data_IF_186773914100
#
_entry.id   IF_186773914100
#
_cell.length_a   1.000
_cell.length_b   1.000
_cell.length_c   1.000
_cell.angle_alpha   90.00
_cell.angle_beta   90.00
_cell.angle_gamma   90.00
#
_symmetry.space_group_name_H-M   'P 1'
#
loop_
_entity.id
_entity.type
_entity.pdbx_description
1 polymer ?
#
# COMPACT_ATOMS: atom_id res chain seq x y z
N UNK A 1 -5.27 -15.26 2.12
CA UNK A 1 -5.33 -14.42 3.40
C UNK A 1 -7.04 -14.17 3.75
N UNK A 2 -7.71 -14.33 2.90
CA UNK A 2 -9.11 -14.07 2.70
C UNK A 2 -10.15 -13.94 3.26
N UNK A 3 -10.55 -15.16 3.89
CA UNK A 3 -11.38 -15.56 4.99
C UNK A 3 -11.01 -14.89 6.14
N UNK A 4 -9.80 -15.03 6.89
CA UNK A 4 -9.60 -14.04 7.91
C UNK A 4 -9.81 -12.69 8.07
N UNK A 5 -9.76 -12.05 6.47
CA UNK A 5 -9.51 -10.53 6.39
C UNK A 5 -11.25 -10.23 6.38
N UNK A 6 -12.18 -11.24 5.74
CA UNK A 6 -13.61 -10.77 5.85
C UNK A 6 -14.04 -11.33 6.87
N UNK A 7 -13.20 -11.93 8.12
CA UNK A 7 -13.92 -12.07 9.67
C UNK A 7 -13.13 -11.68 10.53
N UNK A 8 -12.12 -11.18 10.87
CA UNK A 8 -11.13 -10.97 11.72
C UNK A 8 -11.05 -8.92 11.85
N UNK A 9 -11.61 -9.07 12.97
CA UNK A 9 -11.52 -7.31 13.35
C UNK A 9 -9.80 -6.80 13.82
N UNK A 10 -9.00 -7.81 14.08
CA UNK A 10 -7.62 -7.62 14.47
C UNK A 10 -6.91 -9.00 14.10
N UNK A 11 -5.75 -8.85 13.85
CA UNK A 11 -5.10 -9.89 13.12
C UNK A 11 -3.34 -9.53 14.52
N UNK A 12 -3.07 -10.98 14.39
CA UNK A 12 -1.37 -11.11 15.23
C UNK A 12 -0.78 -11.80 14.03
N UNK A 13 0.14 -11.35 13.73
CA UNK A 13 1.44 -12.47 13.15
C UNK A 13 2.20 -12.38 13.80
N UNK A 14 2.87 -13.92 13.86
CA UNK A 14 4.01 -14.60 14.16
C UNK A 14 4.93 -15.36 14.07
N UNK A 15 6.55 -14.82 14.12
CA UNK A 15 7.53 -15.77 13.60
C UNK A 15 8.46 -16.07 14.50
N UNK A 16 8.49 -17.14 13.98
CA UNK A 16 9.40 -17.93 15.44
C UNK A 16 8.94 -18.43 16.59
N UNK A 17 7.57 -18.25 17.15
CA UNK A 17 6.90 -18.26 18.07
C UNK A 17 6.76 -16.96 18.50
N UNK A 18 7.29 -16.34 18.28
CA UNK A 18 7.53 -14.73 19.30
C UNK A 18 6.18 -13.71 18.14
N UNK A 19 5.46 -12.86 18.73
CA UNK A 19 4.58 -12.15 18.52
C UNK A 19 5.17 -10.63 17.42
N UNK A 20 5.09 -10.44 15.97
CA UNK A 20 5.85 -9.26 15.84
C UNK A 20 4.87 -8.36 15.41
N UNK A 21 3.75 -8.70 15.29
CA UNK A 21 2.84 -7.38 15.27
C UNK A 21 1.51 -7.77 15.50
N UNK A 22 0.98 -6.76 15.61
CA UNK A 22 -1.21 -7.28 16.59
C UNK A 22 -1.76 -5.77 16.18
N UNK A 23 -2.68 -5.86 15.30
CA UNK A 23 -3.09 -4.26 14.99
C UNK A 23 -4.43 -4.92 13.95
N UNK A 24 -5.39 -4.00 13.63
CA UNK A 24 -6.28 -4.07 12.49
C UNK A 24 -5.44 -4.43 11.53
N UNK A 25 -6.42 -5.06 10.41
CA UNK A 25 -6.01 -5.56 8.94
C UNK A 25 -5.07 -4.93 8.25
N UNK A 26 -5.89 -3.30 8.25
CA UNK A 26 -5.50 -2.06 7.43
C UNK A 26 -4.17 -1.44 8.05
N UNK A 27 -4.03 -1.39 9.67
CA UNK A 27 -2.81 -1.20 9.93
C UNK A 27 -1.61 -1.89 9.61
N UNK A 28 -1.91 -3.14 9.79
CA UNK A 28 -0.67 -4.20 8.95
C UNK A 28 -0.38 -3.68 7.60
N UNK A 29 -1.66 -3.83 7.17
CA UNK A 29 -1.51 -3.59 5.34
C UNK A 29 -0.57 -2.16 5.53
N UNK A 30 -0.80 -1.28 6.49
CA UNK A 30 0.05 0.36 6.10
C UNK A 30 1.48 0.22 6.97
N UNK A 31 1.30 -0.61 7.61
CA UNK A 31 2.19 -0.26 8.51
C UNK A 31 3.50 -1.48 8.05
N UNK A 32 3.80 -2.55 7.62
CA UNK A 32 4.46 -3.73 7.05
C UNK A 32 3.84 -4.03 5.67
N UNK A 33 2.87 -2.96 4.78
CA UNK A 33 2.95 -3.95 3.28
C UNK A 33 4.34 -2.72 2.59
N UNK A 34 4.52 -3.27 1.79
CA UNK A 34 5.79 -2.51 0.95
C UNK A 34 5.04 -1.26 0.22
N UNK A 35 3.90 -0.71 0.05
CA UNK A 35 3.64 0.59 -0.44
C UNK A 35 2.02 0.18 -1.30
N UNK A 36 2.02 1.30 -2.10
CA UNK A 36 1.00 0.68 -2.94
C UNK A 36 1.32 0.55 -4.59
N UNK A 37 1.15 0.03 -5.72
CA UNK A 37 0.67 -0.17 -6.53
C UNK A 37 0.23 0.40 -7.97
N UNK A 38 0.73 1.42 -8.77
CA UNK A 38 -0.34 2.08 -9.33
C UNK A 38 -0.10 1.26 -11.05
N UNK A 39 -0.97 1.02 -11.46
CA UNK A 39 -1.27 1.00 -13.06
C UNK A 39 -1.51 1.87 -13.82
N UNK A 40 -1.20 2.01 -14.85
CA UNK A 40 -1.42 3.43 -15.39
C UNK A 40 -1.19 2.78 -17.27
N UNK A 41 -2.79 3.41 -17.59
CA UNK A 41 -2.31 2.94 -19.36
C UNK A 41 -2.81 4.21 -20.33
N UNK A 42 -2.18 4.07 -21.31
CA UNK A 42 -1.96 5.35 -21.69
C UNK A 42 -2.18 5.23 -23.49
N UNK A 43 -2.06 6.06 -24.49
CA UNK A 43 -2.04 6.00 -25.93
C UNK A 43 -0.43 5.56 -26.25
N UNK A 44 -0.31 4.70 -27.56
CA UNK A 44 0.97 4.64 -27.67
C UNK A 44 1.79 5.82 -28.39
N UNK A 45 3.16 6.43 -27.45
CA UNK A 45 4.15 7.63 -27.78
C UNK A 45 4.41 8.31 -26.59
N UNK A 46 3.16 8.48 -25.43
CA UNK A 46 3.04 9.35 -24.38
C UNK A 46 3.94 8.45 -23.17
N UNK A 47 4.43 7.25 -23.44
CA UNK A 47 5.26 6.83 -21.69
C UNK A 47 5.89 7.14 -21.21
N UNK A 48 7.15 8.18 -22.28
CA UNK A 48 7.95 9.07 -21.34
C UNK A 48 7.24 10.09 -20.82
N UNK A 49 6.35 10.55 -21.16
CA UNK A 49 5.96 11.89 -20.34
C UNK A 49 4.83 11.63 -18.58
N UNK A 50 4.69 10.51 -19.13
CA UNK A 50 3.76 9.98 -17.94
C UNK A 50 5.36 9.32 -16.92
N UNK A 51 6.50 8.48 -17.57
CA UNK A 51 7.30 7.90 -16.38
C UNK A 51 8.09 9.38 -15.95
N UNK A 52 8.23 10.37 -16.74
CA UNK A 52 8.95 11.65 -16.13
C UNK A 52 8.24 12.36 -15.10
N UNK A 53 6.56 12.22 -15.17
CA UNK A 53 5.76 13.23 -14.17
C UNK A 53 5.94 12.03 -13.12
N UNK A 54 5.89 11.00 -12.81
CA UNK A 54 5.98 10.16 -11.89
C UNK A 54 6.69 10.40 -11.04
N UNK A 55 8.48 10.04 -11.99
CA UNK A 55 9.79 10.55 -11.33
C UNK A 55 9.63 12.09 -10.79
N UNK A 56 8.69 13.26 -11.37
CA UNK A 56 8.50 14.49 -10.51
C UNK A 56 7.89 14.47 -9.62
N UNK A 57 6.21 13.73 -9.48
CA UNK A 57 5.39 13.36 -8.33
C UNK A 57 6.08 12.77 -7.46
N UNK A 58 6.76 11.61 -7.94
CA UNK A 58 6.82 10.67 -6.63
C UNK A 58 8.00 10.36 -6.46
N UNK A 59 9.18 10.76 -5.60
CA UNK A 59 10.63 10.56 -5.45
C UNK A 59 10.72 8.71 -5.50
N UNK A 60 9.93 8.42 -4.50
CA UNK A 60 9.96 7.10 -3.99
C UNK A 60 9.30 6.11 -5.14
N UNK A 61 9.40 6.35 -6.21
CA UNK A 61 8.19 5.62 -7.78
C UNK A 61 9.17 4.80 -8.03
N UNK A 62 9.05 3.33 -7.84
CA UNK A 62 9.50 2.59 -8.87
C UNK A 62 9.13 1.95 -10.06
N UNK A 63 9.44 2.29 -11.35
CA UNK A 63 8.79 1.22 -12.23
C UNK A 63 8.89 -0.20 -11.99
N UNK A 64 7.96 -1.34 -11.91
CA UNK A 64 7.93 -2.39 -11.93
C UNK A 64 7.91 -3.27 -13.15
N UNK A 65 6.93 -2.96 -14.01
CA UNK A 65 6.57 -3.41 -15.19
C UNK A 65 6.39 -2.52 -16.11
N UNK A 66 6.50 -2.16 -17.58
CA UNK A 66 5.94 -2.13 -18.65
C UNK A 66 5.54 -2.67 -19.44
N UNK A 67 4.36 -2.61 -20.08
CA UNK A 67 3.95 -3.18 -21.47
C UNK A 67 2.88 -2.63 -22.23
N UNK A 68 3.53 -2.51 -23.61
CA UNK A 68 3.20 -1.70 -24.16
C UNK A 68 2.76 -0.39 -23.84
N UNK A 69 1.58 -0.06 -23.81
CA UNK A 69 0.70 0.78 -23.14
C UNK A 69 0.32 0.82 -21.84
N UNK A 70 0.79 -0.25 -21.01
CA UNK A 70 0.85 -0.37 -19.80
C UNK A 70 1.70 -0.10 -18.89
N UNK A 71 1.67 0.64 -17.63
CA UNK A 71 2.71 0.63 -16.68
C UNK A 71 2.52 0.35 -15.95
N UNK A 72 3.59 0.20 -14.36
CA UNK A 72 3.31 -0.48 -13.50
C UNK A 72 4.48 0.15 -12.47
N UNK A 73 4.05 0.93 -11.55
CA UNK A 73 4.74 1.93 -10.60
C UNK A 73 3.93 1.03 -9.08
N UNK A 74 5.50 0.44 -8.21
CA UNK A 74 5.27 0.07 -6.69
C UNK A 74 5.91 1.87 -5.95
N UNK A 75 5.23 2.17 -5.28
CA UNK A 75 4.79 3.51 -4.19
C UNK A 75 5.60 3.07 -2.86
N UNK A 76 6.93 3.32 -2.20
CA UNK A 76 6.75 2.79 -0.54
C UNK A 76 5.78 3.42 -0.11
N UNK A 77 5.30 2.95 1.06
CA UNK A 77 4.46 3.19 1.60
C UNK A 77 4.66 4.08 3.51
N UNK A 78 5.86 4.37 3.51
CA UNK A 78 6.93 4.85 4.09
C UNK A 78 6.58 6.46 4.28
N UNK A 79 6.18 7.53 3.34
CA UNK A 79 5.86 8.61 3.20
C UNK A 79 4.94 9.31 2.62
N UNK A 80 4.07 8.38 1.76
CA UNK A 80 2.48 9.14 1.42
C UNK A 80 1.15 8.21 1.25
N UNK A 81 -0.07 8.76 2.00
CA UNK A 81 -1.30 8.80 2.09
C UNK A 81 -1.61 8.00 0.30
N UNK A 82 -2.49 7.14 0.95
CA UNK A 82 -3.59 6.84 -0.66
C UNK A 82 -4.55 7.85 -0.93
N UNK A 83 -4.98 8.66 -0.44
CA UNK A 83 -5.56 10.11 -0.82
C UNK A 83 -4.73 10.45 -1.43
N UNK A 84 -3.77 11.18 -0.58
CA UNK A 84 -2.43 12.38 -1.64
C UNK A 84 -1.96 11.11 -2.77
N UNK A 85 -1.68 10.01 -3.05
CA UNK A 85 -1.88 9.18 -4.08
C UNK A 85 -2.76 9.95 -4.92
N UNK A 86 -4.26 9.33 -4.96
CA UNK A 86 -5.12 9.31 -5.48
C UNK A 86 -5.34 11.19 -6.06
N UNK A 87 -5.04 11.83 -4.96
CA UNK A 87 -5.30 13.69 -5.80
C UNK A 87 -4.21 13.91 -6.75
N UNK A 88 -3.32 12.99 -6.64
CA UNK A 88 -2.23 13.64 -7.68
C UNK A 88 -2.44 12.79 -9.10
N UNK A 89 -2.78 11.35 -8.88
CA UNK A 89 -3.76 11.08 -10.10
C UNK A 89 -4.52 11.52 -10.87
N UNK A 90 -5.96 12.29 -10.22
CA UNK A 90 -6.97 12.98 -10.47
C UNK A 90 -6.03 14.11 -11.51
N UNK A 91 -5.64 14.43 -10.73
CA UNK A 91 -4.79 15.75 -11.55
C UNK A 91 -3.65 15.52 -12.69
N UNK A 92 -3.07 14.29 -12.51
CA UNK A 92 -2.48 14.01 -14.06
C UNK A 92 -3.34 13.67 -14.61
N UNK A 93 -4.49 13.14 -14.83
CA UNK A 93 -5.26 13.05 -15.79
C UNK A 93 -6.31 14.40 -16.79
N UNK A 94 -5.86 15.58 -15.79
CA UNK A 94 -5.91 16.47 -16.57
C UNK A 94 -5.15 16.80 -17.37
N UNK A 95 -4.10 17.13 -17.52
CA UNK A 95 -2.76 17.14 -17.67
C UNK A 95 -1.79 16.44 -18.78
N UNK A 96 -2.38 15.34 -18.40
CA UNK A 96 -1.83 14.30 -19.43
C UNK A 96 -2.46 13.23 -19.85
N UNK A 97 -2.05 12.65 -21.26
CA UNK A 97 -3.06 11.58 -22.06
C UNK A 97 -3.42 10.12 -21.47
N UNK A 98 -3.86 9.92 -20.17
CA UNK A 98 -3.91 8.89 -19.55
C UNK A 98 -5.46 8.18 -19.64
N UNK A 99 -5.55 6.99 -19.91
CA UNK A 99 -6.46 6.55 -20.21
C UNK A 99 -7.25 5.71 -19.24
N UNK A 100 -6.87 5.13 -18.47
CA UNK A 100 -7.38 4.49 -17.01
C UNK A 100 -5.45 4.83 -16.26
N UNK A 101 -6.35 4.72 -15.21
CA UNK A 101 -4.85 4.45 -14.06
C UNK A 101 -6.31 3.10 -12.68
N UNK A 102 -5.14 2.51 -11.74
CA UNK A 102 -5.65 1.96 -10.97
C UNK A 102 -5.07 1.92 -9.56
N UNK A 103 -4.89 2.06 -8.77
CA UNK A 103 -4.29 1.87 -7.23
C UNK A 103 -4.79 1.29 -6.23
N UNK A 104 -3.77 -0.36 -6.16
CA UNK A 104 -3.54 -1.21 -5.56
C UNK A 104 -3.30 -0.98 -4.02
N UNK A 105 -3.30 -1.22 -3.13
CA UNK A 105 -2.58 -1.46 -1.96
C UNK A 105 -1.84 -2.83 -1.59
N UNK A 106 -1.21 -3.18 -1.12
CA UNK A 106 -0.50 -4.59 -0.82
C UNK A 106 -1.64 -4.96 0.00
N UNK A 107 -1.52 -6.75 -0.38
CA UNK A 107 -2.38 -7.24 0.10
C UNK A 107 -1.83 -7.87 1.35
N UNK A 108 -2.50 -8.87 2.57
CA UNK A 108 -2.35 -8.99 3.54
C UNK A 108 -1.40 -9.86 3.41
N UNK A 109 -1.54 -11.34 2.91
CA UNK A 109 -0.37 -12.34 2.06
C UNK A 109 0.55 -11.60 1.63
N UNK A 110 0.60 -10.35 1.53
CA UNK A 110 2.32 -10.12 0.63
C UNK A 110 2.52 -9.50 2.16
N UNK A 111 1.91 -8.75 3.01
CA UNK A 111 2.75 -8.71 4.18
C UNK A 111 3.13 -10.11 4.99
N UNK A 112 2.39 -10.83 5.13
CA UNK A 112 2.77 -12.09 5.12
C UNK A 112 4.13 -12.98 4.98
N UNK A 113 4.02 -12.43 3.56
CA UNK A 113 5.02 -13.32 3.11
C UNK A 113 6.02 -12.68 3.29
N UNK A 114 6.24 -11.40 3.09
CA UNK A 114 7.26 -10.71 4.23
C UNK A 114 7.99 -10.92 5.12
N UNK A 115 6.60 -11.02 6.03
CA UNK A 115 7.52 -12.08 7.37
C UNK A 115 8.36 -12.94 7.62
N UNK A 116 7.45 -14.01 6.72
CA UNK A 116 7.77 -15.19 6.74
C UNK A 116 9.34 -15.56 5.65
N UNK A 117 9.23 -14.34 4.54
CA UNK A 117 10.94 -13.96 3.65
C UNK A 117 11.99 -14.13 5.31
N UNK A 118 12.00 -13.06 6.09
CA UNK A 118 12.46 -13.21 7.41
C UNK A 118 12.63 -14.17 8.24
N UNK A 119 12.14 -15.24 8.30
CA UNK A 119 12.26 -16.72 8.82
C UNK A 119 13.65 -16.87 8.99
N UNK A 120 14.56 -17.30 7.69
CA UNK A 120 15.42 -17.39 7.05
C UNK A 120 16.89 -17.51 7.33
N UNK A 121 16.83 -16.09 8.52
CA UNK A 121 18.52 -16.39 9.38
C UNK A 121 18.35 -16.66 10.54
N UNK A 122 18.91 -17.82 11.07
CA UNK A 122 19.08 -17.96 12.35
C UNK A 122 20.23 -16.89 13.46
N UNK A 123 19.44 -15.72 13.40
CA UNK A 123 20.07 -15.29 14.93
C UNK A 123 18.76 -14.87 15.75
N UNK A 124 18.81 -14.91 16.53
CA UNK A 124 18.07 -14.54 17.96
C UNK A 124 18.11 -13.10 18.08
N UNK A 125 17.38 -12.20 17.49
CA UNK A 125 17.07 -11.32 18.21
C UNK A 125 17.12 -11.12 19.86
N UNK A 126 18.00 -10.60 20.75
CA UNK A 126 17.38 -10.37 21.97
C UNK A 126 16.92 -8.95 22.05
N UNK A 127 15.38 -9.10 22.37
CA UNK A 127 14.96 -7.49 22.58
C UNK A 127 14.34 -6.78 21.81
N UNK A 128 13.10 -6.90 21.13
CA UNK A 128 12.37 -5.86 21.02
C UNK A 128 11.44 -5.77 22.37
N UNK A 129 11.53 -5.26 23.28
CA UNK A 129 10.39 -4.80 24.13
C UNK A 129 9.50 -4.06 23.56
N UNK A 130 7.93 -4.30 24.16
CA UNK A 130 6.79 -3.74 23.62
C UNK A 130 7.13 -2.42 24.77
N UNK A 131 6.92 -1.81 24.13
CA UNK A 131 6.97 0.02 24.92
C UNK A 131 5.47 -0.65 26.04
N UNK A 132 5.65 -0.03 27.12
CA UNK A 132 4.80 -0.18 28.02
C UNK A 132 3.63 0.70 27.43
N UNK A 133 2.68 0.16 27.08
CA UNK A 133 1.00 0.51 26.91
C UNK A 133 0.74 1.50 28.56
N UNK A 134 0.85 3.08 28.66
CA UNK A 134 0.88 3.91 29.37
C UNK A 134 0.85 5.02 28.73
N UNK A 135 -0.38 5.71 27.84
CA UNK A 135 -1.49 6.68 28.20
C UNK A 135 -2.51 6.54 26.76
N UNK A 136 -3.67 5.72 27.49
CA UNK A 136 -5.09 6.51 26.76
C UNK A 136 -4.60 7.80 27.00
N UNK A 137 -5.14 8.69 25.94
CA UNK A 137 -6.12 9.64 26.01
C UNK A 137 -7.44 8.90 25.15
N UNK A 138 -8.50 8.53 26.49
CA UNK A 138 -9.91 8.86 25.77
C UNK A 138 -9.99 10.17 25.18
N UNK A 139 -11.11 10.08 24.50
CA UNK A 139 -11.12 10.92 23.49
C UNK A 139 -10.54 11.41 22.38
N UNK A 140 -10.94 11.21 21.20
CA UNK A 140 -11.01 11.52 19.61
C UNK A 140 -11.68 11.08 18.89
N UNK A 141 -13.15 10.74 18.91
CA UNK A 141 -14.15 11.69 17.62
C UNK A 141 -13.85 10.89 16.61
N UNK A 142 -15.18 10.83 15.94
CA UNK A 142 -15.57 10.15 14.84
C UNK A 142 -14.68 10.86 14.02
N UNK A 143 -14.09 10.07 13.26
CA UNK A 143 -13.75 10.30 11.84
C UNK A 143 -13.91 9.28 11.20
N UNK A 144 -15.53 9.35 10.24
CA UNK A 144 -15.89 8.32 9.34
C UNK A 144 -14.33 8.21 8.36
N UNK A 145 -13.87 7.12 7.80
CA UNK A 145 -13.79 6.59 6.44
C UNK A 145 -14.44 5.72 6.32
N UNK A 146 -15.31 5.04 5.93
CA UNK A 146 -16.59 4.01 5.47
C UNK A 146 -16.36 4.03 3.64
N UNK A 147 -14.52 4.58 3.37
CA UNK A 147 -14.64 4.42 1.67
C UNK A 147 -13.11 3.69 1.51
N UNK A 148 -12.51 2.77 2.50
CA UNK A 148 -11.49 2.04 1.68
C UNK A 148 -11.96 0.66 1.31
N UNK A 149 -12.71 -0.09 1.41
CA UNK A 149 -13.44 -1.30 0.59
C UNK A 149 -13.83 -0.54 -0.98
N UNK A 150 -13.83 0.25 -1.31
CA UNK A 150 -13.89 0.99 -2.61
C UNK A 150 -12.83 1.02 -3.58
N UNK A 151 -11.75 0.93 -3.33
CA UNK A 151 -10.59 1.24 -3.91
C UNK A 151 -10.06 0.33 -4.94
N UNK A 152 -10.14 -0.98 -4.77
CA UNK A 152 -9.91 -2.16 -5.82
C UNK A 152 -10.29 -2.12 -7.24
N UNK A 153 -11.53 -1.33 -7.42
CA UNK A 153 -12.26 -1.50 -8.41
C UNK A 153 -12.65 0.32 -9.21
N UNK A 154 -12.09 1.08 -8.78
CA UNK A 154 -12.37 2.27 -9.31
C UNK A 154 -11.40 2.06 -11.08
N UNK A 155 -12.16 1.19 -11.68
CA UNK A 155 -11.63 1.24 -13.18
C UNK A 155 -12.84 2.53 -13.54
N UNK A 156 -12.21 3.50 -13.60
CA UNK A 156 -13.03 4.38 -14.59
C UNK A 156 -12.37 4.19 -15.89
N UNK A 157 -13.69 2.89 -16.64
CA UNK A 157 -13.65 3.68 -17.92
C UNK A 157 -14.36 4.51 -18.17
N UNK A 158 -14.45 5.31 -18.93
CA UNK A 158 -15.45 5.96 -19.47
C UNK A 158 -16.34 5.55 -20.21
#
# INVERSE_FOLDING_TARGET
MEECEALCTRLAIMVNGHFKCLGSIQHLKNRFGEGYYITVRTEQGELETIKRWFRKTFTDARLKEQHYNLLQFELKSGCISLAYVFSKMESALQDLPIEEYSVCQNTLDNVFINFVKQQSDGVRDPFLIPQPFSSLPTDLEESLDDTQDVACHLSRSQ
#
